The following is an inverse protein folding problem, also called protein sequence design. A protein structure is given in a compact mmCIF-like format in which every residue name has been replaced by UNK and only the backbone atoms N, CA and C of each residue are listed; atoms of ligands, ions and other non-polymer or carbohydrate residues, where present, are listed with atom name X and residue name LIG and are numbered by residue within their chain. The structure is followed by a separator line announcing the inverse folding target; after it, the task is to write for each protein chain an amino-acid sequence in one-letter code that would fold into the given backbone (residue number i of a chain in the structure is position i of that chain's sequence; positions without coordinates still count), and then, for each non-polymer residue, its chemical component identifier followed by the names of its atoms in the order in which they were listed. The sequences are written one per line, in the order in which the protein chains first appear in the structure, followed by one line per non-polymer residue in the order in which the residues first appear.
data_IF_000465035959
#
_entry.id   IF_000465035959
#
_cell.length_a   1.000
_cell.length_b   1.000
_cell.length_c   1.000
_cell.angle_alpha   90.00
_cell.angle_beta   90.00
_cell.angle_gamma   90.00
#
_symmetry.space_group_name_H-M   'P 1'
#
loop_
_entity.id
_entity.type
_entity.pdbx_description
1 polymer ?
#
# COMPACT_ATOMS: atom_id res chain seq x y z
N UNK A 1 61.58 -26.05 16.36
CA UNK A 1 60.71 -25.04 16.77
C UNK A 1 59.60 -25.14 15.65
N UNK A 2 58.38 -25.84 16.05
CA UNK A 2 57.23 -26.18 15.68
C UNK A 2 56.51 -24.69 15.12
N UNK A 3 56.66 -23.62 14.55
CA UNK A 3 55.59 -22.92 14.30
C UNK A 3 54.51 -23.04 13.91
N UNK A 4 53.45 -22.73 14.72
CA UNK A 4 52.03 -23.05 14.81
C UNK A 4 51.36 -21.47 13.77
N UNK A 5 51.06 -21.26 12.92
CA UNK A 5 50.40 -20.69 12.27
C UNK A 5 48.79 -20.89 12.68
N UNK A 6 48.00 -20.10 13.30
CA UNK A 6 46.76 -19.87 13.53
C UNK A 6 45.97 -19.16 12.45
N UNK A 7 45.36 -19.38 11.36
CA UNK A 7 44.62 -18.86 10.48
C UNK A 7 43.33 -19.07 11.24
N UNK A 8 43.43 -17.57 11.70
CA UNK A 8 42.05 -16.81 12.27
C UNK A 8 41.41 -16.94 11.05
N UNK A 9 40.11 -17.90 11.04
CA UNK A 9 39.22 -17.24 9.80
C UNK A 9 38.09 -16.94 10.49
N UNK A 10 38.28 -15.33 10.05
CA UNK A 10 37.19 -14.32 9.93
C UNK A 10 36.04 -14.93 9.67
N UNK A 11 34.56 -15.33 10.26
CA UNK A 11 33.49 -15.34 9.59
C UNK A 11 33.20 -14.05 9.64
N UNK A 12 33.05 -13.20 8.52
CA UNK A 12 32.41 -12.39 7.73
C UNK A 12 30.49 -12.85 7.67
N UNK A 13 30.32 -12.79 8.65
CA UNK A 13 28.81 -12.36 8.30
C UNK A 13 28.37 -11.34 7.82
N UNK A 14 27.93 -11.90 6.46
CA UNK A 14 27.66 -10.93 5.18
C UNK A 14 26.08 -11.45 5.70
N UNK A 15 25.67 -10.06 6.52
CA UNK A 15 24.49 -9.18 6.55
C UNK A 15 23.48 -8.86 5.47
N UNK A 16 23.15 -9.90 4.78
CA UNK A 16 22.10 -9.56 3.75
C UNK A 16 21.12 -9.01 3.64
N UNK A 17 21.20 -7.71 3.72
CA UNK A 17 19.68 -6.69 4.10
C UNK A 17 18.23 -6.83 3.06
N UNK A 18 18.06 -7.15 3.43
CA UNK A 18 16.43 -7.59 3.01
C UNK A 18 16.36 -6.42 2.42
N UNK A 19 15.94 -5.90 1.38
CA UNK A 19 15.74 -4.76 0.80
C UNK A 19 13.89 -4.50 1.35
N UNK A 20 14.49 -3.85 2.38
CA UNK A 20 13.29 -3.17 3.18
C UNK A 20 11.96 -2.35 1.62
N UNK A 21 10.82 -3.00 1.68
CA UNK A 21 9.84 -3.01 0.88
C UNK A 21 9.76 -1.45 0.67
N UNK A 22 9.79 -0.91 -0.11
CA UNK A 22 9.53 0.27 -0.62
C UNK A 22 8.34 1.15 0.00
N UNK A 23 8.49 2.30 0.85
CA UNK A 23 7.21 2.84 1.08
C UNK A 23 6.47 3.13 -0.06
N UNK A 24 4.91 3.45 -0.37
CA UNK A 24 4.52 3.82 -1.21
C UNK A 24 4.52 5.82 -1.16
N UNK A 25 4.12 6.31 -2.74
CA UNK A 25 4.78 7.70 -2.29
C UNK A 25 3.23 7.93 -2.12
N UNK A 26 2.61 8.75 -0.97
CA UNK A 26 1.99 9.39 -1.10
C UNK A 26 1.23 10.66 -2.39
N UNK A 27 2.36 11.73 -2.59
CA UNK A 27 1.88 12.50 -3.67
C UNK A 27 1.53 11.44 -5.11
N UNK A 28 2.04 10.31 -5.56
CA UNK A 28 1.35 9.74 -6.42
C UNK A 28 0.07 8.89 -6.03
N UNK A 29 -0.20 8.81 -5.20
CA UNK A 29 -1.43 8.09 -4.29
C UNK A 29 -2.39 8.92 -4.44
N UNK A 30 -2.38 10.72 -4.23
CA UNK A 30 -3.05 11.39 -4.21
C UNK A 30 -3.09 11.74 -6.44
N UNK A 31 -2.79 11.32 -6.88
CA UNK A 31 -2.81 11.62 -8.57
C UNK A 31 -3.75 10.40 -8.48
N UNK A 32 -2.97 9.00 -8.24
CA UNK A 32 -4.02 7.89 -8.56
C UNK A 32 -5.24 7.73 -8.11
N UNK A 33 -5.72 8.36 -6.98
CA UNK A 33 -6.59 8.17 -6.44
C UNK A 33 -8.17 9.24 -6.56
N UNK A 34 -7.84 10.18 -7.94
CA UNK A 34 -8.78 11.01 -8.36
C UNK A 34 -9.61 10.28 -9.15
N UNK A 35 -9.25 8.84 -9.39
CA UNK A 35 -10.45 8.33 -10.04
C UNK A 35 -11.54 7.14 -8.97
N UNK A 36 -11.13 7.20 -7.74
CA UNK A 36 -11.77 6.90 -6.72
C UNK A 36 -12.73 7.83 -5.94
N UNK A 37 -12.36 9.28 -6.15
CA UNK A 37 -12.82 9.94 -5.51
C UNK A 37 -14.62 9.85 -5.80
N UNK A 38 -15.04 9.95 -7.11
CA UNK A 38 -16.12 10.07 -7.21
C UNK A 38 -17.37 9.13 -6.71
N UNK A 39 -16.85 8.27 -6.35
CA UNK A 39 -17.21 6.77 -5.35
C UNK A 39 -17.02 6.87 -3.81
N UNK A 40 -15.75 7.18 -3.24
CA UNK A 40 -15.46 7.03 -1.96
C UNK A 40 -15.40 8.14 -1.04
N UNK A 41 -15.11 9.56 -2.01
CA UNK A 41 -14.64 11.22 -1.63
C UNK A 41 -13.50 10.76 -0.69
N UNK A 42 -13.42 12.05 -0.18
CA UNK A 42 -12.67 12.17 0.64
C UNK A 42 -12.90 13.13 2.08
N UNK A 43 -11.84 13.07 2.92
CA UNK A 43 -12.05 14.34 3.89
C UNK A 43 -12.56 16.39 3.39
N UNK A 44 -13.57 16.44 4.08
CA UNK A 44 -14.28 17.42 3.29
C UNK A 44 -15.09 17.58 1.78
N UNK A 45 -14.66 16.58 0.89
CA UNK A 45 -15.23 15.62 -0.13
C UNK A 45 -16.61 14.87 0.20
N UNK A 46 -17.67 14.72 -0.24
CA UNK A 46 -18.77 14.46 -0.61
C UNK A 46 -18.61 13.58 -1.78
N UNK A 47 -19.20 11.88 -1.86
CA UNK A 47 -19.27 11.77 -3.06
C UNK A 47 -20.14 12.14 -3.98
N UNK A 48 -19.48 11.64 -5.26
CA UNK A 48 -20.94 11.89 -6.33
C UNK A 48 -22.21 11.63 -6.01
N UNK A 49 -22.57 9.89 -5.48
CA UNK A 49 -23.96 9.67 -5.12
C UNK A 49 -23.95 9.38 -3.75
N UNK A 50 -24.40 10.65 -2.98
CA UNK A 50 -24.45 10.71 -1.28
C UNK A 50 -25.57 9.51 -0.93
N UNK A 51 -26.36 8.69 -1.76
CA UNK A 51 -26.80 8.09 -1.39
C UNK A 51 -26.58 6.65 -1.70
N UNK A 52 -25.90 6.58 -2.59
CA UNK A 52 -24.76 4.81 -2.58
C UNK A 52 -23.79 4.95 -1.21
N UNK A 53 -23.93 3.93 -0.65
CA UNK A 53 -22.83 3.43 0.36
C UNK A 53 -21.96 2.89 0.01
N UNK A 54 -20.61 4.26 0.24
CA UNK A 54 -19.64 3.04 -0.24
C UNK A 54 -18.43 3.31 1.21
N UNK A 55 -17.85 2.74 1.29
CA UNK A 55 -16.66 2.52 2.61
C UNK A 55 -15.68 4.18 2.34
N UNK A 56 -15.55 4.81 3.52
CA UNK A 56 -14.84 6.25 4.07
C UNK A 56 -13.68 5.81 4.13
N UNK A 57 -12.69 5.67 3.22
CA UNK A 57 -10.97 5.00 2.89
C UNK A 57 -9.89 6.08 3.37
N UNK A 58 -10.25 7.42 3.52
CA UNK A 58 -9.52 8.26 4.08
C UNK A 58 -9.20 7.82 5.78
N UNK A 59 -7.86 8.20 6.44
CA UNK A 59 -7.31 7.57 7.51
C UNK A 59 -7.36 6.36 7.82
N UNK A 60 -7.44 5.28 6.83
CA UNK A 60 -7.38 3.76 7.07
C UNK A 60 -6.22 3.91 7.16
N UNK A 61 -5.59 2.26 7.98
CA UNK A 61 -4.41 1.92 8.08
C UNK A 61 -3.71 1.46 6.59
N UNK A 62 -2.93 1.46 6.45
CA UNK A 62 -2.06 1.44 5.47
C UNK A 62 -2.04 -0.12 4.72
N UNK A 63 -1.72 -0.70 5.61
CA UNK A 63 -1.53 -2.32 5.65
C UNK A 63 -2.71 -2.97 5.17
N UNK A 64 -4.09 -2.37 5.92
CA UNK A 64 -5.14 -2.93 5.80
C UNK A 64 -5.49 -2.45 4.37
N UNK A 65 -5.23 -1.41 3.47
CA UNK A 65 -5.22 -0.51 2.67
C UNK A 65 -4.74 -1.68 1.66
N UNK A 66 -3.51 -1.84 1.37
CA UNK A 66 -2.81 -2.79 0.76
C UNK A 66 -3.30 -4.05 0.67
N UNK A 67 -3.53 -4.90 1.76
CA UNK A 67 -4.41 -6.14 1.72
C UNK A 67 -5.78 -5.99 1.08
N UNK A 68 -6.08 -4.62 1.66
CA UNK A 68 -7.98 -4.55 0.77
C UNK A 68 -7.67 -5.02 -0.82
N UNK A 69 -6.99 -3.72 -1.50
CA UNK A 69 -7.26 -3.43 -2.79
C UNK A 69 -6.07 -4.95 -3.72
N UNK A 70 -4.78 -4.95 -3.06
CA UNK A 70 -4.54 -6.43 -3.53
C UNK A 70 -5.62 -7.72 -3.21
N UNK A 71 -6.57 -8.10 -2.75
CA UNK A 71 -7.11 -8.99 -2.74
C UNK A 71 -8.38 -8.70 -3.30
N UNK A 72 -8.62 -7.45 -3.96
CA UNK A 72 -9.99 -7.33 -4.99
C UNK A 72 -9.03 -7.90 -6.27
N UNK A 73 -8.14 -6.78 -6.31
CA UNK A 73 -6.84 -7.32 -7.67
C UNK A 73 -6.97 -9.08 -7.88
N UNK A 74 -6.81 -9.78 -7.13
CA UNK A 74 -6.78 -10.93 -7.13
C UNK A 74 -8.18 -11.82 -7.23
N UNK A 75 -8.77 -10.89 -6.91
CA UNK A 75 -10.35 -11.97 -6.83
C UNK A 75 -10.50 -12.51 -5.71
N UNK A 76 -9.75 -12.33 -4.60
CA UNK A 76 -10.06 -12.78 -3.11
C UNK A 76 -11.08 -12.34 -2.10
N UNK A 77 -10.90 -11.51 -2.29
CA UNK A 77 -12.24 -10.17 -2.37
C UNK A 77 -13.31 -10.27 -3.36
N UNK A 78 -14.98 -10.35 -2.74
CA UNK A 78 -15.71 -10.38 -3.82
C UNK A 78 -16.26 -8.86 -4.22
N UNK A 79 -16.42 -8.15 -5.09
CA UNK A 79 -16.55 -6.98 -5.27
C UNK A 79 -16.61 -6.81 -6.74
N UNK A 80 -17.65 -6.61 -7.55
CA UNK A 80 -17.10 -6.70 -9.51
C UNK A 80 -16.52 -5.28 -9.05
N UNK A 81 -16.82 -4.15 -9.07
CA UNK A 81 -16.32 -3.10 -9.23
C UNK A 81 -15.13 -2.63 -8.74
N UNK A 82 -15.14 -2.70 -7.70
CA UNK A 82 -13.69 -2.76 -6.70
C UNK A 82 -12.56 -3.65 -7.81
N UNK A 83 -12.97 -5.27 -7.83
CA UNK A 83 -12.17 -5.68 -8.47
C UNK A 83 -11.79 -5.30 -9.80
N UNK A 84 -12.43 -4.46 -10.70
CA UNK A 84 -11.89 -3.57 -12.06
C UNK A 84 -11.52 -2.95 -11.58
N UNK A 85 -11.48 -1.90 -10.65
CA UNK A 85 -10.73 -0.81 -10.13
C UNK A 85 -9.22 -0.98 -9.72
N UNK A 86 -9.13 -2.64 -8.73
CA UNK A 86 -7.94 -2.73 -8.20
C UNK A 86 -7.29 -3.27 -9.45
N UNK A 87 -7.68 -4.15 -10.67
CA UNK A 87 -7.27 -4.49 -11.73
C UNK A 87 -6.00 -3.69 -12.17
N UNK A 88 -6.85 -2.33 -12.30
CA UNK A 88 -5.99 -1.15 -13.68
C UNK A 88 -4.54 -0.76 -13.11
N UNK A 89 -4.28 -1.37 -11.46
CA UNK A 89 -3.19 -0.44 -10.80
C UNK A 89 -2.19 -1.56 -10.28
N UNK A 90 -1.20 -1.26 -10.71
CA UNK A 90 0.10 -1.71 -10.44
C UNK A 90 0.39 -1.86 -8.80
N UNK A 91 1.08 -2.82 -8.18
CA UNK A 91 1.44 -3.41 -6.55
C UNK A 91 2.28 -2.32 -6.37
N UNK A 92 2.49 -1.42 -7.07
CA UNK A 92 3.25 -0.02 -6.81
C UNK A 92 2.11 0.68 -6.48
N UNK A 93 1.62 0.97 -7.42
CA UNK A 93 0.31 1.72 -7.56
C UNK A 93 -0.60 1.78 -6.33
N UNK A 94 -0.65 0.54 -5.80
CA UNK A 94 -1.43 0.00 -5.34
C UNK A 94 -0.43 0.76 -3.14
N UNK A 95 0.39 0.41 -3.39
CA UNK A 95 0.82 0.84 -2.40
C UNK A 95 1.46 2.39 -2.19
N UNK A 96 1.51 3.41 -3.61
CA UNK A 96 1.17 4.66 -3.34
C UNK A 96 0.05 5.20 -2.94
N UNK A 97 -1.25 4.56 -3.22
CA UNK A 97 -2.78 4.55 -3.18
C UNK A 97 -2.63 4.41 -1.41
N UNK A 98 -2.43 3.76 -1.01
CA UNK A 98 -2.43 3.42 0.72
C UNK A 98 -1.56 4.65 1.57
N UNK A 99 -0.32 5.03 0.91
CA UNK A 99 0.16 5.98 1.36
C UNK A 99 -0.42 7.02 1.66
N UNK A 100 -1.34 7.75 0.81
CA UNK A 100 -2.11 8.94 0.50
C UNK A 100 -3.05 8.42 1.69
N UNK A 101 -3.98 7.79 1.29
CA UNK A 101 -5.08 7.33 2.22
C UNK A 101 -4.85 7.70 3.83
N UNK A 102 -4.12 6.71 3.99
CA UNK A 102 -3.32 6.67 5.65
C UNK A 102 -3.06 7.67 5.79
N UNK A 103 -2.19 9.10 5.08
CA UNK A 103 -2.01 9.93 5.31
C UNK A 103 -3.24 11.01 6.46
N UNK A 104 -4.45 10.76 5.62
CA UNK A 104 -5.19 11.70 5.96
C UNK A 104 -6.15 11.46 7.63
N UNK A 105 -6.62 12.65 7.53
CA UNK A 105 -7.53 12.76 9.05
C UNK A 105 -8.37 11.12 8.85
N UNK A 106 -8.93 9.98 9.76
CA UNK A 106 -10.05 10.01 9.59
C UNK A 106 -10.96 10.71 8.97
N UNK A 107 -12.14 9.93 8.34
CA UNK A 107 -12.99 10.47 7.95
C UNK A 107 -14.14 10.74 9.15
N UNK A 108 -15.20 11.71 9.62
CA UNK A 108 -15.41 11.70 10.93
C UNK A 108 -17.43 11.50 9.90
#
# INVERSE_FOLDING_TARGET
MKRILTVAAGLALALSALPAAAKGDAEKGKQLFYTCTGCHGIADYKNAYPTYRVPKVGGQNEGYLIAALTGYKKGERSHPTMQAQAESFTDREIADIAAYLSSLKPAQ
#
